data_IF_322007474200
#
_entry.id   IF_322007474200
#
_cell.length_a   1.000
_cell.length_b   1.000
_cell.length_c   1.000
_cell.angle_alpha   90.00
_cell.angle_beta   90.00
_cell.angle_gamma   90.00
#
_symmetry.space_group_name_H-M   'P 1'
#
loop_
_entity.id
_entity.type
_entity.pdbx_description
1 polymer ?
#
# COMPACT_ATOMS: atom_id res chain seq x y z
N UNK A 1 -9.03 2.76 28.57
CA UNK A 1 -7.99 3.92 27.27
C UNK A 1 -7.62 2.61 26.05
N UNK A 2 -8.34 3.13 24.84
CA UNK A 2 -7.28 2.28 24.16
C UNK A 2 -6.00 2.12 23.80
N UNK A 3 -5.49 0.86 23.95
CA UNK A 3 -3.85 0.86 23.30
C UNK A 3 -3.66 1.35 22.13
N UNK A 4 -2.70 2.01 22.09
CA UNK A 4 -2.23 2.70 20.78
C UNK A 4 -0.54 2.06 20.53
N UNK A 5 -0.30 2.28 18.95
CA UNK A 5 1.27 1.94 18.81
C UNK A 5 1.85 3.15 17.77
N UNK A 6 2.72 3.78 17.44
CA UNK A 6 3.33 4.58 16.63
C UNK A 6 3.39 3.88 15.34
N UNK A 7 2.73 4.55 14.75
CA UNK A 7 3.00 3.89 12.86
C UNK A 7 3.74 5.45 11.68
N UNK A 8 4.46 4.88 11.48
CA UNK A 8 5.26 5.85 10.30
C UNK A 8 5.16 5.28 9.10
N UNK A 9 4.68 6.25 8.13
CA UNK A 9 4.55 5.79 6.82
C UNK A 9 5.41 6.70 5.74
N UNK A 10 6.33 6.18 5.21
CA UNK A 10 7.04 6.92 4.39
C UNK A 10 7.49 6.85 3.24
N UNK A 11 7.53 7.24 1.99
CA UNK A 11 8.40 6.90 0.99
C UNK A 11 9.38 7.95 0.76
N UNK A 12 9.68 7.56 -0.30
CA UNK A 12 11.50 8.24 -0.77
C UNK A 12 11.12 9.83 -0.90
N UNK A 13 9.73 10.24 -1.29
CA UNK A 13 9.10 11.44 -1.62
C UNK A 13 8.89 12.24 -0.25
N UNK A 14 8.11 11.73 0.60
CA UNK A 14 7.58 12.39 1.47
C UNK A 14 6.91 11.22 2.95
N UNK A 15 6.48 12.03 4.08
CA UNK A 15 6.50 11.13 4.93
C UNK A 15 4.53 11.38 4.95
N UNK A 16 4.02 10.30 4.73
CA UNK A 16 2.28 10.72 4.48
C UNK A 16 1.92 10.81 5.71
N UNK A 17 2.23 9.70 6.77
CA UNK A 17 1.93 9.71 8.43
C UNK A 17 2.55 9.33 9.28
N UNK A 18 2.49 9.96 10.25
CA UNK A 18 3.02 9.63 12.05
C UNK A 18 2.64 9.92 12.52
N UNK A 19 2.16 8.76 13.43
CA UNK A 19 1.18 9.54 15.05
C UNK A 19 0.74 7.80 15.32
N UNK A 20 -0.49 8.35 16.38
CA UNK A 20 -0.50 6.83 17.37
C UNK A 20 -2.21 6.27 16.51
N UNK A 21 -2.15 5.04 16.58
CA UNK A 21 -3.02 4.04 15.66
C UNK A 21 -3.26 3.25 16.62
N UNK A 22 -4.69 2.67 16.59
CA UNK A 22 -5.16 1.79 17.22
C UNK A 22 -4.77 0.16 16.54
N UNK A 23 -5.00 0.16 15.10
CA UNK A 23 -4.68 -1.41 14.62
C UNK A 23 -4.34 -1.03 13.40
N UNK A 24 -3.79 -1.37 12.57
CA UNK A 24 -3.59 -1.46 10.84
C UNK A 24 -3.66 -2.80 10.20
N UNK A 25 -3.78 -2.71 9.04
CA UNK A 25 -3.94 -3.48 7.93
C UNK A 25 -3.11 -3.52 7.06
N UNK A 26 -2.40 -4.09 6.47
CA UNK A 26 -1.06 -3.66 5.74
C UNK A 26 -1.34 -5.12 4.29
N UNK A 27 -1.05 -5.03 3.46
CA UNK A 27 -1.31 -5.71 2.28
C UNK A 27 0.50 -6.19 1.93
N UNK A 28 0.62 -7.46 3.25
CA UNK A 28 2.00 -8.05 2.85
C UNK A 28 2.12 -8.90 1.87
N UNK A 29 3.14 -9.22 1.21
CA UNK A 29 3.84 -9.92 0.00
C UNK A 29 3.38 -11.73 0.29
N UNK A 30 2.81 -12.03 1.43
CA UNK A 30 1.51 -12.94 1.39
C UNK A 30 1.02 -13.12 1.93
N UNK A 31 0.02 -12.01 1.83
CA UNK A 31 -1.07 -11.65 2.41
C UNK A 31 -1.38 -10.45 3.20
N UNK A 32 -2.70 -10.40 3.46
CA UNK A 32 -2.61 -9.01 4.24
C UNK A 32 -2.64 -9.64 5.46
N UNK A 33 -1.70 -8.59 6.30
CA UNK A 33 -1.14 -8.62 8.22
C UNK A 33 -1.62 -7.45 8.55
N UNK A 34 -2.69 -8.15 9.79
CA UNK A 34 -3.36 -7.21 10.82
C UNK A 34 -2.32 -6.93 12.19
N UNK A 35 -1.98 -5.88 12.33
CA UNK A 35 -0.86 -5.63 13.71
C UNK A 35 -1.90 -4.89 14.35
N UNK A 36 -1.86 -5.20 15.57
CA UNK A 36 -2.57 -4.17 17.11
C UNK A 36 -1.63 -3.87 17.92
N UNK A 37 -1.41 -3.30 18.77
CA UNK A 37 -0.44 -2.98 19.69
C UNK A 37 0.34 -3.91 20.25
N UNK A 38 1.47 -4.03 20.19
CA UNK A 38 2.50 -5.45 21.26
C UNK A 38 2.61 -6.56 20.12
N UNK A 39 2.07 -6.03 19.05
CA UNK A 39 2.60 -7.39 18.15
C UNK A 39 4.02 -7.82 18.20
N UNK A 40 4.47 -9.15 18.12
CA UNK A 40 5.91 -9.31 17.59
C UNK A 40 6.21 -8.99 16.78
N UNK A 41 7.65 -9.01 16.93
CA UNK A 41 8.90 -8.34 16.53
C UNK A 41 8.15 -9.14 14.72
N UNK A 42 8.43 -8.35 13.51
CA UNK A 42 8.30 -8.63 12.26
C UNK A 42 9.01 -7.65 11.25
N UNK A 43 9.69 -8.47 10.28
CA UNK A 43 9.85 -7.71 8.67
C UNK A 43 9.68 -8.33 7.94
N UNK A 44 8.77 -7.48 6.90
CA UNK A 44 8.23 -8.21 5.96
C UNK A 44 8.32 -7.09 4.49
N UNK A 45 8.39 -7.47 3.20
CA UNK A 45 7.97 -6.68 2.02
C UNK A 45 6.59 -6.95 1.88
N UNK A 46 6.27 -5.49 1.40
CA UNK A 46 4.66 -5.22 0.83
C UNK A 46 4.58 -5.20 -0.46
N UNK A 47 3.44 -6.03 -1.02
CA UNK A 47 2.89 -5.84 -2.03
C UNK A 47 2.18 -4.63 -2.33
N UNK A 48 2.02 -4.43 -3.92
CA UNK A 48 0.56 -3.08 -3.98
C UNK A 48 -0.96 -3.55 -3.77
N UNK A 49 -1.12 -2.61 -2.93
CA UNK A 49 -2.47 -2.80 -2.41
C UNK A 49 -2.66 -1.41 -1.52
N UNK A 50 -3.75 -2.08 -0.74
CA UNK A 50 -4.52 -0.75 0.14
C UNK A 50 -3.49 -1.47 1.72
N UNK A 51 -3.31 0.23 2.20
CA UNK A 51 -3.10 0.30 3.95
C UNK A 51 -4.04 1.04 4.58
N UNK A 52 -4.66 0.48 5.89
CA UNK A 52 -5.86 0.55 6.31
C UNK A 52 -5.51 0.95 7.93
N UNK A 53 -5.72 1.67 8.48
CA UNK A 53 -5.16 2.03 9.94
C UNK A 53 -5.82 2.95 10.33
N UNK A 54 -6.99 2.55 11.67
CA UNK A 54 -7.44 3.22 12.84
C UNK A 54 -6.84 4.14 13.29
N UNK A 55 -7.49 4.83 13.22
CA UNK A 55 -7.09 6.57 14.56
C UNK A 55 -8.40 6.51 15.53
N UNK A 56 -8.02 7.51 16.49
CA UNK A 56 -9.23 7.89 16.93
C UNK A 56 -10.26 9.04 16.41
N UNK A 57 -9.74 9.60 15.37
CA UNK A 57 -10.71 10.21 14.42
C UNK A 57 -10.78 9.28 13.39
N UNK A 58 -10.76 8.32 13.17
CA UNK A 58 -11.27 7.42 12.35
C UNK A 58 -10.68 6.38 11.37
N UNK A 59 -10.84 5.69 10.58
CA UNK A 59 -10.47 5.24 9.73
C UNK A 59 -9.36 6.07 8.55
N UNK A 60 -8.46 5.62 8.19
CA UNK A 60 -7.87 6.49 6.95
C UNK A 60 -7.09 5.44 6.48
N UNK A 61 -7.25 5.67 4.67
CA UNK A 61 -6.80 4.49 3.40
C UNK A 61 -5.62 5.23 2.91
N UNK A 62 -4.79 4.27 2.69
CA UNK A 62 -3.48 4.99 1.26
C UNK A 62 -3.30 3.78 0.91
N UNK A 63 -2.92 4.07 -0.53
CA UNK A 63 -2.44 3.13 -1.65
C UNK A 63 -0.93 2.96 -0.93
N UNK A 64 -0.04 1.70 -1.22
CA UNK A 64 1.17 1.52 -1.50
C UNK A 64 1.10 0.64 -2.37
N UNK A 65 2.21 0.97 -2.93
CA UNK A 65 2.96 -0.07 -4.03
C UNK A 65 4.59 -0.38 -3.78
N UNK A 66 4.99 -1.84 -3.48
CA UNK A 66 5.77 -2.24 -2.89
C UNK A 66 6.39 -1.22 -1.68
N UNK A 67 7.44 -2.06 -1.22
CA UNK A 67 8.16 -1.65 0.19
C UNK A 67 8.08 -2.72 1.17
N UNK A 68 8.58 -2.09 2.64
CA UNK A 68 9.06 -2.83 3.62
C UNK A 68 8.40 -2.39 4.81
N UNK A 69 7.64 -3.56 5.60
CA UNK A 69 7.12 -2.97 7.13
C UNK A 69 7.61 -3.34 8.01
N UNK A 70 8.29 -3.24 8.90
CA UNK A 70 9.09 -3.07 10.09
C UNK A 70 8.18 -3.19 11.44
N UNK A 71 8.00 -3.94 12.29
CA UNK A 71 7.05 -4.13 13.27
C UNK A 71 7.66 -4.12 14.47
N UNK A 72 7.57 -3.49 15.21
CA UNK A 72 7.90 -3.75 16.99
C UNK A 72 6.98 -3.67 17.68
N UNK A 73 7.01 -3.57 19.10
CA UNK A 73 5.47 -3.83 19.66
C UNK A 73 5.07 -2.37 20.20
N UNK A 74 5.77 -1.47 20.33
CA UNK A 74 5.09 0.06 20.52
C UNK A 74 5.63 0.78 18.89
N UNK A 75 6.24 0.66 18.08
CA UNK A 75 5.97 1.33 16.93
C UNK A 75 6.30 0.57 15.32
N UNK A 76 5.42 0.61 14.54
CA UNK A 76 5.61 0.19 13.26
C UNK A 76 5.76 1.41 12.03
N UNK A 77 7.18 0.75 11.29
CA UNK A 77 7.64 1.92 10.51
C UNK A 77 7.08 1.20 8.85
N UNK A 78 6.82 1.60 7.85
CA UNK A 78 6.31 1.48 6.47
C UNK A 78 7.30 2.46 5.62
N UNK A 79 8.15 1.97 4.92
CA UNK A 79 9.41 2.56 3.74
C UNK A 79 8.34 1.98 2.71
N UNK A 80 7.50 2.89 1.88
CA UNK A 80 6.84 2.22 0.65
C UNK A 80 7.80 2.95 -0.51
N UNK A 81 7.52 1.73 -1.33
CA UNK A 81 8.30 2.87 -2.84
C UNK A 81 7.61 3.32 -3.66
N UNK A 82 6.43 3.57 -3.47
CA UNK A 82 5.30 4.41 -3.56
C UNK A 82 3.88 4.62 -2.99
N UNK A 83 4.05 5.72 -2.81
CA UNK A 83 2.04 6.01 -1.60
C UNK A 83 1.62 6.73 -1.81
N UNK A 84 -0.17 6.92 -2.00
CA UNK A 84 -0.88 7.83 -2.51
C UNK A 84 -2.01 7.57 -1.78
N UNK A 85 -2.31 9.14 -0.55
CA UNK A 85 -3.69 9.02 -0.21
C UNK A 85 -4.38 8.50 -1.22
N UNK A 86 -5.52 8.23 -0.43
CA UNK A 86 -6.77 7.61 -0.87
C UNK A 86 -8.16 9.01 -1.84
N UNK A 87 -8.00 10.15 -0.84
CA UNK A 87 -8.07 11.07 -1.87
C UNK A 87 -7.60 11.73 -3.66
N UNK A 88 -6.33 11.02 -3.39
CA UNK A 88 -5.38 11.40 -4.27
C UNK A 88 -5.29 10.60 -6.01
N UNK A 89 -6.11 9.05 -5.25
CA UNK A 89 -6.26 8.07 -6.78
C UNK A 89 -7.50 8.79 -7.56
N UNK A 90 -7.13 8.50 -8.78
CA UNK A 90 -7.70 9.02 -10.21
C UNK A 90 -7.74 7.71 -10.91
N UNK A 91 -9.20 7.14 -11.21
CA UNK A 91 -9.27 6.30 -11.68
C UNK A 91 -9.03 6.12 -13.11
N UNK A 92 -9.11 7.48 -13.81
CA UNK A 92 -8.02 7.32 -15.38
C UNK A 92 -6.93 7.59 -15.33
N UNK A 93 -6.49 7.99 -14.76
CA UNK A 93 -5.10 8.05 -14.41
C UNK A 93 -4.55 6.31 -14.03
N UNK A 94 -5.58 5.90 -13.54
CA UNK A 94 -4.72 4.54 -13.08
C UNK A 94 -5.14 3.15 -14.51
N UNK A 95 -6.33 3.86 -14.96
CA UNK A 95 -6.12 3.04 -16.53
C UNK A 95 -5.45 3.34 -17.42
N UNK A 96 -5.29 4.51 -17.76
CA UNK A 96 -3.52 4.75 -18.38
C UNK A 96 -2.69 3.95 -18.12
N UNK A 97 -2.42 4.03 -16.46
CA UNK A 97 -1.32 3.17 -16.46
C UNK A 97 -1.07 1.91 -16.79
N UNK A 98 -2.10 1.29 -16.57
CA UNK A 98 -2.82 -0.33 -16.80
C UNK A 98 -2.61 -0.38 -18.26
N UNK A 99 -3.29 0.27 -19.18
CA UNK A 99 -2.85 0.14 -20.75
C UNK A 99 -1.45 0.34 -21.35
N UNK A 100 -1.00 1.33 -20.88
CA UNK A 100 0.84 1.65 -20.94
C UNK A 100 1.35 0.31 -21.00
N UNK A 101 1.38 -0.13 -19.27
CA UNK A 101 1.82 -1.71 -19.42
C UNK A 101 1.60 -2.75 -19.65
N UNK A 102 0.45 -2.35 -20.09
CA UNK A 102 -0.46 -4.04 -21.09
C UNK A 102 0.27 -3.95 -22.40
N UNK A 103 0.61 -2.94 -22.80
CA UNK A 103 0.96 -2.59 -23.67
C UNK A 103 2.73 -2.63 -24.14
N UNK A 104 3.20 -2.44 -22.83
CA UNK A 104 4.80 -2.27 -22.80
C UNK A 104 5.13 -4.30 -22.69
N UNK A 105 4.34 -4.83 -22.15
CA UNK A 105 4.31 -5.99 -22.19
C UNK A 105 3.91 -7.23 -23.02
N UNK A 106 3.02 -6.73 -24.18
CA UNK A 106 2.78 -7.17 -25.30
C UNK A 106 4.13 -7.36 -25.81
N UNK A 107 4.60 -9.04 -26.05
CA UNK A 107 5.35 -9.14 -27.08
C UNK A 107 6.94 -9.51 -26.28
N UNK A 108 6.46 -8.79 -25.01
CA UNK A 108 8.06 -9.28 -23.96
C UNK A 108 8.02 -10.86 -23.59
N UNK A 109 9.83 -11.15 -23.43
CA UNK A 109 9.98 -12.30 -22.77
C UNK A 109 9.84 -12.13 -21.17
N UNK A 110 9.00 -13.21 -20.71
CA UNK A 110 9.76 -13.20 -18.90
C UNK A 110 11.33 -12.64 -18.87
N UNK A 111 11.84 -12.75 -19.48
CA UNK A 111 13.65 -12.85 -19.22
C UNK A 111 13.79 -11.47 -19.46
N UNK A 112 13.05 -10.53 -20.45
CA UNK A 112 13.91 -9.26 -20.87
C UNK A 112 13.66 -8.77 -19.35
N UNK A 113 14.68 -7.90 -19.22
CA UNK A 113 15.70 -7.05 -18.03
C UNK A 113 14.39 -6.28 -17.34
N UNK A 114 13.77 -5.97 -18.39
CA UNK A 114 13.00 -4.88 -18.16
C UNK A 114 11.18 -5.55 -17.49
N UNK A 115 10.75 -6.74 -17.54
CA UNK A 115 9.54 -7.15 -17.83
C UNK A 115 9.27 -7.63 -16.12
N UNK A 116 9.89 -7.73 -15.11
CA UNK A 116 9.40 -7.70 -13.85
C UNK A 116 9.24 -5.99 -13.77
N UNK A 117 9.98 -4.89 -13.62
CA UNK A 117 9.58 -3.80 -13.90
C UNK A 117 8.33 -3.25 -14.38
N UNK A 118 8.24 -3.82 -15.28
CA UNK A 118 6.70 -3.02 -16.20
C UNK A 118 5.58 -3.93 -15.69
N UNK A 119 5.70 -5.38 -14.89
CA UNK A 119 5.18 -6.02 -15.02
C UNK A 119 4.48 -5.65 -13.13
N UNK A 120 5.31 -5.02 -12.49
CA UNK A 120 5.17 -4.45 -11.50
C UNK A 120 4.34 -3.35 -11.62
N UNK A 121 4.42 -2.29 -12.36
CA UNK A 121 3.83 -1.38 -12.39
C UNK A 121 2.65 -1.88 -13.04
N UNK A 122 2.07 -2.71 -13.93
CA UNK A 122 0.77 -3.40 -14.10
C UNK A 122 0.27 -3.70 -12.73
N UNK A 123 0.94 -4.35 -11.97
CA UNK A 123 0.02 -5.17 -10.87
C UNK A 123 -0.25 -3.66 -10.25
N UNK A 124 0.82 -2.43 -9.36
CA UNK A 124 0.29 -1.08 -8.63
C UNK A 124 -1.10 -0.89 -9.48
N UNK A 125 -1.11 -0.51 -10.78
CA UNK A 125 -2.10 -0.06 -11.72
C UNK A 125 -3.59 -0.65 -11.42
N UNK A 126 -3.46 -1.85 -11.34
CA UNK A 126 -4.77 -2.89 -11.10
C UNK A 126 -5.13 -2.48 -9.48
N UNK A 127 -3.95 -2.92 -8.80
CA UNK A 127 -4.32 -2.60 -7.36
C UNK A 127 -5.12 -1.18 -7.37
N UNK A 128 -4.20 -0.11 -7.87
CA UNK A 128 -5.28 1.27 -7.59
C UNK A 128 -6.68 0.82 -7.83
N UNK A 129 -6.85 0.52 -9.40
CA UNK A 129 -8.14 0.58 -9.75
C UNK A 129 -9.07 -0.16 -9.02
N UNK A 130 -8.50 -1.35 -8.26
CA UNK A 130 -9.78 -2.20 -7.41
C UNK A 130 -9.70 -1.37 -6.11
N UNK A 131 -9.20 -1.10 -5.86
CA UNK A 131 -8.98 -0.08 -4.58
C UNK A 131 -10.13 1.39 -4.79
N UNK A 132 -10.00 2.09 -5.26
CA UNK A 132 -10.95 2.63 -5.94
C UNK A 132 -12.39 2.27 -6.00
N UNK A 133 -12.45 1.27 -7.08
CA UNK A 133 -13.72 0.45 -7.19
C UNK A 133 -14.14 0.22 -5.42
N UNK A 134 -13.34 -0.46 -4.99
CA UNK A 134 -13.87 -0.50 -3.60
C UNK A 134 -14.18 0.65 -2.29
N UNK A 135 -13.19 1.57 -2.53
CA UNK A 135 -13.61 3.05 -1.90
C UNK A 135 -14.78 3.40 -2.52
N UNK A 136 -15.22 3.47 -3.92
CA UNK A 136 -16.53 4.25 -4.24
C UNK A 136 -17.52 3.18 -3.94
N UNK A 137 -17.71 1.75 -3.35
CA UNK A 137 -18.56 1.20 -3.02
C UNK A 137 -19.26 1.74 -2.39
N UNK A 138 -18.43 1.55 -1.04
CA UNK A 138 -18.49 1.88 0.17
C UNK A 138 -18.84 3.18 0.42
N UNK A 139 -19.06 4.18 -0.69
CA UNK A 139 -19.12 5.60 -0.23
C UNK A 139 -20.89 5.40 -0.98
N UNK A 140 -21.18 4.72 -1.78
CA UNK A 140 -22.59 4.32 -1.74
C UNK A 140 -23.48 4.44 -1.02
#
# INVERSE_FOLDING_TARGET
MAMTMQLDVVSAEESLFSGAVLELIAPGSMGDLGIMPRHSQLITTLKAGELKYKTDDGEVSLFVAGGVMEVQPSIVTILADTAVRSEDLDEKTAKEAQKRAEDALEGKDPEDLDYEVIKAELDAAKAQIEMIHRIGNVLR
#
